data_IF_306560360143
#
_entry.id   IF_306560360143
#
_cell.length_a   1.000
_cell.length_b   1.000
_cell.length_c   1.000
_cell.angle_alpha   90.00
_cell.angle_beta   90.00
_cell.angle_gamma   90.00
#
_symmetry.space_group_name_H-M   'P 1'
#
loop_
_entity.id
_entity.type
_entity.pdbx_description
1 polymer ?
#
# COMPACT_ATOMS: atom_id res chain seq x y z
N UNK A 1 -43.39 80.39 -33.32
CA UNK A 1 -43.48 79.45 -33.56
C UNK A 1 -41.91 78.45 -34.34
N UNK A 2 -41.54 77.81 -32.58
CA UNK A 2 -40.16 77.48 -32.72
C UNK A 2 -40.56 75.76 -32.37
N UNK A 3 -40.42 74.93 -33.03
CA UNK A 3 -40.55 73.20 -32.72
C UNK A 3 -39.41 72.79 -31.75
N UNK A 4 -39.77 72.87 -30.78
CA UNK A 4 -38.58 72.11 -29.77
C UNK A 4 -39.26 71.03 -29.27
N UNK A 5 -39.94 70.00 -29.93
CA UNK A 5 -40.49 69.00 -29.50
C UNK A 5 -39.95 67.48 -30.24
N UNK A 6 -38.23 67.76 -30.72
CA UNK A 6 -37.92 66.76 -31.09
C UNK A 6 -36.47 66.43 -30.29
N UNK A 7 -36.42 66.46 -28.96
CA UNK A 7 -34.77 66.00 -28.64
C UNK A 7 -35.27 65.68 -27.11
N UNK A 8 -36.39 64.88 -27.17
CA UNK A 8 -36.54 64.10 -26.01
C UNK A 8 -36.59 62.39 -26.06
N UNK A 9 -37.18 62.26 -27.62
CA UNK A 9 -36.92 60.83 -27.82
C UNK A 9 -35.96 60.47 -28.74
N UNK A 10 -34.67 61.10 -28.62
CA UNK A 10 -33.32 60.62 -28.76
C UNK A 10 -32.18 60.00 -28.25
N UNK A 11 -32.67 59.91 -26.39
CA UNK A 11 -32.06 59.64 -25.58
C UNK A 11 -32.83 58.47 -24.62
N UNK A 12 -33.66 58.08 -25.13
CA UNK A 12 -34.15 56.50 -24.41
C UNK A 12 -34.07 55.41 -25.86
N UNK A 13 -33.67 56.00 -26.64
CA UNK A 13 -32.98 54.83 -27.54
C UNK A 13 -31.44 54.21 -27.79
N UNK A 14 -30.68 54.96 -26.51
CA UNK A 14 -29.15 54.33 -25.94
C UNK A 14 -29.33 53.88 -24.59
N UNK A 15 -29.87 53.53 -24.07
CA UNK A 15 -29.65 52.79 -22.97
C UNK A 15 -30.92 51.00 -23.38
N UNK A 16 -30.53 50.70 -24.19
CA UNK A 16 -30.83 49.12 -24.46
C UNK A 16 -29.35 48.47 -25.09
N UNK A 17 -28.04 49.05 -24.18
CA UNK A 17 -26.93 48.22 -24.07
C UNK A 17 -27.30 47.09 -22.71
N UNK A 18 -27.49 46.04 -24.06
CA UNK A 18 -26.74 44.86 -23.04
C UNK A 18 -27.44 44.44 -21.74
N UNK A 19 -28.47 44.44 -20.84
CA UNK A 19 -28.76 44.07 -19.49
C UNK A 19 -28.94 42.09 -20.38
N UNK A 20 -27.49 41.41 -20.76
CA UNK A 20 -27.46 40.09 -20.91
C UNK A 20 -27.43 39.63 -19.19
N UNK A 21 -29.29 39.68 -19.01
CA UNK A 21 -29.27 38.52 -17.49
C UNK A 21 -28.61 37.63 -17.49
N UNK A 22 -27.45 37.44 -17.30
CA UNK A 22 -26.86 35.86 -16.98
C UNK A 22 -27.57 35.63 -16.20
N UNK A 23 -28.73 34.55 -15.98
CA UNK A 23 -29.71 34.53 -14.96
C UNK A 23 -28.97 33.02 -14.66
N UNK A 24 -28.07 32.72 -13.36
CA UNK A 24 -27.59 32.39 -13.14
C UNK A 24 -29.06 31.20 -12.10
N UNK A 25 -29.17 29.86 -12.26
CA UNK A 25 -30.62 29.61 -11.89
C UNK A 25 -30.40 29.64 -10.70
N UNK A 26 -31.63 30.37 -10.07
CA UNK A 26 -30.86 30.58 -8.31
C UNK A 26 -31.14 29.15 -7.62
N UNK A 27 -30.42 28.67 -6.50
CA UNK A 27 -29.63 27.29 -6.32
C UNK A 27 -28.59 26.93 -7.03
N UNK A 28 -28.51 26.94 -7.56
CA UNK A 28 -27.52 25.94 -8.68
C UNK A 28 -26.47 26.44 -9.15
N UNK A 29 -25.40 25.53 -8.77
CA UNK A 29 -23.62 25.60 -8.92
C UNK A 29 -23.77 24.80 -10.20
N UNK A 30 -22.63 25.03 -11.46
CA UNK A 30 -23.06 24.16 -12.36
C UNK A 30 -21.22 23.82 -12.72
N UNK A 31 -20.62 22.97 -12.94
CA UNK A 31 -19.65 22.39 -12.55
C UNK A 31 -19.38 21.27 -13.71
N UNK A 32 -17.86 22.05 -14.27
CA UNK A 32 -17.74 20.87 -15.54
C UNK A 32 -15.51 20.67 -15.17
N UNK A 33 -15.00 19.30 -15.95
CA UNK A 33 -13.76 18.57 -15.31
C UNK A 33 -13.28 19.77 -15.61
N UNK A 34 -13.57 20.77 -16.66
CA UNK A 34 -12.52 21.80 -17.23
C UNK A 34 -13.24 23.15 -17.48
N UNK A 35 -13.50 23.06 -16.17
CA UNK A 35 -14.69 24.51 -15.63
C UNK A 35 -13.63 25.85 -15.16
N UNK A 36 -13.96 26.89 -15.58
CA UNK A 36 -13.27 28.32 -15.36
C UNK A 36 -13.38 28.07 -13.50
N UNK A 37 -11.92 28.27 -13.21
CA UNK A 37 -11.07 28.81 -11.64
C UNK A 37 -11.53 30.16 -10.94
N UNK A 38 -11.98 30.67 -12.07
CA UNK A 38 -11.81 32.54 -11.22
C UNK A 38 -12.61 33.43 -12.27
N UNK A 39 -13.22 34.38 -11.72
CA UNK A 39 -14.04 35.24 -11.91
C UNK A 39 -15.63 34.54 -11.63
N UNK A 40 -16.29 34.69 -12.68
CA UNK A 40 -17.97 35.21 -12.89
C UNK A 40 -17.92 33.36 -13.08
N UNK A 41 -18.32 32.40 -12.47
CA UNK A 41 -18.74 30.69 -12.90
C UNK A 41 -19.41 30.14 -12.04
N UNK A 42 -20.00 28.96 -12.38
CA UNK A 42 -21.04 28.41 -11.38
C UNK A 42 -22.32 28.58 -12.32
N UNK A 43 -22.26 29.21 -13.83
CA UNK A 43 -23.65 28.93 -14.24
C UNK A 43 -23.43 28.24 -15.53
N UNK A 44 -24.66 28.00 -16.44
CA UNK A 44 -24.19 27.17 -17.60
C UNK A 44 -23.44 27.10 -18.79
N UNK A 45 -23.69 28.40 -18.60
CA UNK A 45 -22.38 29.02 -20.04
C UNK A 45 -21.14 29.11 -19.69
N UNK A 46 -20.79 29.35 -18.31
CA UNK A 46 -19.53 29.22 -17.73
C UNK A 46 -19.40 28.30 -16.48
N UNK A 47 -19.25 27.32 -16.94
CA UNK A 47 -19.09 26.31 -15.50
C UNK A 47 -18.24 26.76 -14.17
N UNK A 48 -17.49 26.09 -13.18
CA UNK A 48 -16.12 25.83 -12.12
C UNK A 48 -16.14 24.73 -12.03
N UNK A 49 -14.85 24.70 -11.57
CA UNK A 49 -14.00 23.42 -11.89
C UNK A 49 -14.46 23.20 -10.59
N UNK A 50 -14.35 21.74 -10.32
CA UNK A 50 -14.95 21.44 -8.65
C UNK A 50 -14.27 21.77 -7.65
N UNK A 51 -13.30 22.16 -7.74
CA UNK A 51 -12.98 22.99 -5.92
C UNK A 51 -13.04 24.67 -5.83
N UNK A 52 -13.02 24.96 -7.25
CA UNK A 52 -13.52 26.53 -7.17
C UNK A 52 -15.23 26.20 -7.02
N UNK A 53 -16.00 25.23 -7.28
CA UNK A 53 -17.32 25.26 -7.55
C UNK A 53 -17.74 25.38 -5.99
N UNK A 54 -17.01 24.73 -4.65
CA UNK A 54 -17.07 24.45 -3.01
C UNK A 54 -16.91 26.12 -2.61
N UNK A 55 -16.26 27.20 -3.57
CA UNK A 55 -15.84 28.09 -2.86
C UNK A 55 -17.56 29.05 -3.29
N UNK A 56 -17.86 28.75 -4.23
CA UNK A 56 -19.28 29.17 -4.58
C UNK A 56 -20.30 29.05 -3.78
N UNK A 57 -20.56 27.82 -2.40
CA UNK A 57 -21.19 26.80 -2.44
C UNK A 57 -21.72 28.46 -0.65
N UNK A 58 -22.96 28.64 -0.85
CA UNK A 58 -23.52 29.32 0.11
C UNK A 58 -24.86 29.12 0.57
N UNK A 59 -25.82 29.90 1.56
CA UNK A 59 -27.01 29.26 1.64
C UNK A 59 -28.47 29.09 0.49
N UNK A 60 -27.87 30.31 -0.60
CA UNK A 60 -28.77 30.80 -1.66
C UNK A 60 -28.04 29.68 -3.17
N UNK A 61 -27.07 29.05 -3.06
CA UNK A 61 -26.74 28.17 -3.72
C UNK A 61 -26.46 27.20 -3.29
N UNK A 62 -26.81 25.77 -2.97
CA UNK A 62 -26.03 24.78 -2.70
C UNK A 62 -26.24 23.32 -3.39
N UNK A 63 -26.73 23.28 -4.89
CA UNK A 63 -27.48 22.80 -5.68
C UNK A 63 -25.82 22.52 -6.75
N UNK A 64 -24.61 21.55 -6.49
CA UNK A 64 -24.18 21.35 -7.41
C UNK A 64 -24.28 20.59 -8.43
N UNK A 65 -24.67 20.99 -9.95
CA UNK A 65 -25.06 19.90 -11.23
C UNK A 65 -23.47 19.93 -11.60
N UNK A 66 -22.84 18.43 -11.65
CA UNK A 66 -21.56 17.91 -11.65
C UNK A 66 -21.98 17.24 -13.50
N UNK A 67 -21.23 17.55 -14.32
CA UNK A 67 -21.36 17.51 -16.00
C UNK A 67 -20.47 15.76 -15.28
N UNK A 68 -20.84 14.91 -16.83
CA UNK A 68 -19.88 13.99 -17.11
C UNK A 68 -18.12 14.02 -17.01
N UNK A 69 -17.77 13.29 -16.95
CA UNK A 69 -16.31 13.47 -17.18
C UNK A 69 -15.42 13.06 -15.83
N UNK A 70 -14.21 13.34 -15.66
CA UNK A 70 -13.23 12.76 -14.46
C UNK A 70 -12.98 14.41 -14.14
N UNK A 71 -12.45 14.17 -12.62
CA UNK A 71 -12.49 15.51 -11.68
C UNK A 71 -11.63 14.86 -11.16
N UNK A 72 -10.25 14.95 -10.82
CA UNK A 72 -9.02 14.88 -10.19
C UNK A 72 -8.69 15.34 -9.21
N UNK A 73 -8.31 14.72 -7.86
CA UNK A 73 -8.58 14.76 -6.85
C UNK A 73 -7.14 14.50 -5.60
N UNK A 74 -5.70 15.58 -5.91
CA UNK A 74 -4.86 15.11 -5.12
C UNK A 74 -4.84 15.47 -3.29
N UNK A 75 -6.42 16.13 -3.26
CA UNK A 75 -6.27 16.02 -1.78
C UNK A 75 -7.61 15.62 -1.39
N UNK A 76 -7.91 14.82 -0.21
CA UNK A 76 -9.22 14.60 0.15
C UNK A 76 -10.20 15.63 -0.06
N UNK A 77 -11.56 15.44 -0.52
CA UNK A 77 -12.49 16.62 -0.95
C UNK A 77 -13.37 16.46 0.33
N UNK A 78 -13.48 17.90 1.48
CA UNK A 78 -14.31 18.07 1.92
C UNK A 78 -15.48 18.20 1.69
N UNK A 79 -16.99 17.19 1.97
CA UNK A 79 -18.14 17.89 2.42
C UNK A 79 -19.08 18.39 2.92
N UNK A 80 -19.69 19.55 2.86
CA UNK A 80 -20.06 20.47 3.76
C UNK A 80 -21.50 20.25 3.76
N UNK A 81 -22.04 20.68 5.35
CA UNK A 81 -23.21 20.71 5.34
C UNK A 81 -24.50 20.64 4.23
N UNK A 82 -25.66 21.33 3.95
CA UNK A 82 -26.81 21.83 3.45
C UNK A 82 -26.43 21.52 1.82
N UNK A 83 -25.65 20.38 1.08
CA UNK A 83 -25.65 20.87 0.15
C UNK A 83 -25.84 19.53 -1.01
N UNK A 84 -26.51 19.79 -2.32
CA UNK A 84 -26.74 18.47 -2.87
C UNK A 84 -25.61 18.75 -3.76
N UNK A 85 -24.78 17.54 -3.99
CA UNK A 85 -24.11 17.29 -4.94
C UNK A 85 -24.41 15.84 -6.14
N UNK A 86 -24.78 16.33 -7.19
CA UNK A 86 -25.47 15.63 -8.14
C UNK A 86 -24.20 15.49 -9.63
N UNK A 87 -24.40 13.99 -9.83
CA UNK A 87 -23.91 14.02 -11.46
C UNK A 87 -24.61 13.47 -12.01
N UNK A 88 -24.10 13.56 -13.35
CA UNK A 88 -25.04 12.64 -14.42
C UNK A 88 -25.08 13.81 -15.41
N UNK A 89 -24.57 15.05 -15.76
CA UNK A 89 -25.34 16.21 -16.55
C UNK A 89 -24.33 16.26 -17.28
N UNK A 90 -25.19 16.39 -18.85
CA UNK A 90 -24.26 16.66 -20.05
C UNK A 90 -23.93 18.02 -20.29
N UNK A 91 -22.91 18.58 -20.84
CA UNK A 91 -22.21 20.29 -20.70
C UNK A 91 -22.90 20.65 -21.71
N UNK A 92 -23.24 21.95 -21.63
CA UNK A 92 -23.82 22.70 -22.59
C UNK A 92 -25.01 22.18 -22.58
N UNK A 93 -25.60 21.41 -22.79
CA UNK A 93 -27.21 21.56 -22.34
C UNK A 93 -28.12 21.17 -20.85
N UNK A 94 -27.22 20.92 -20.23
CA UNK A 94 -26.88 20.36 -18.49
C UNK A 94 -28.34 19.30 -18.49
N UNK A 95 -28.69 18.47 -19.08
CA UNK A 95 -29.64 17.30 -19.19
C UNK A 95 -29.33 16.14 -18.33
N UNK A 96 -29.93 15.68 -17.74
CA UNK A 96 -29.68 14.49 -16.92
C UNK A 96 -29.67 13.56 -18.15
N UNK A 97 -28.91 12.53 -18.03
CA UNK A 97 -28.09 11.53 -18.78
C UNK A 97 -27.17 10.59 -18.27
N UNK A 98 -27.84 8.78 -18.69
CA UNK A 98 -27.42 7.75 -18.10
C UNK A 98 -26.22 7.54 -19.18
N UNK A 99 -25.64 8.39 -20.31
CA UNK A 99 -24.64 7.61 -21.17
C UNK A 99 -23.40 7.99 -20.42
N UNK A 100 -23.04 8.51 -19.76
CA UNK A 100 -21.68 8.94 -19.48
C UNK A 100 -21.99 9.20 -18.00
N UNK A 101 -20.49 9.22 -17.24
CA UNK A 101 -20.85 9.31 -15.96
C UNK A 101 -19.72 10.26 -15.31
N UNK A 102 -20.26 10.90 -13.94
CA UNK A 102 -19.48 12.16 -13.38
C UNK A 102 -18.35 11.16 -12.59
N UNK A 103 -16.97 10.82 -12.87
CA UNK A 103 -16.30 10.35 -12.02
C UNK A 103 -15.30 11.32 -10.97
N UNK A 104 -15.34 11.14 -9.68
CA UNK A 104 -14.43 11.45 -8.94
C UNK A 104 -13.28 10.81 -8.86
N UNK A 105 -12.47 11.32 -9.50
CA UNK A 105 -10.58 10.43 -9.48
C UNK A 105 -9.86 10.86 -8.17
N UNK A 106 -9.86 10.07 -7.26
CA UNK A 106 -8.82 10.42 -6.09
C UNK A 106 -7.20 9.82 -6.32
N UNK A 107 -6.35 10.50 -6.53
CA UNK A 107 -5.02 9.88 -6.77
C UNK A 107 -4.06 9.63 -5.27
N UNK A 108 -2.82 8.60 -5.53
CA UNK A 108 -2.59 8.33 -4.50
C UNK A 108 -1.14 9.40 -4.07
N UNK A 109 -1.22 10.44 -4.61
CA UNK A 109 0.20 11.45 -4.33
C UNK A 109 -0.08 12.11 -2.75
N UNK A 110 -0.99 12.19 -2.18
CA UNK A 110 -0.91 13.11 -0.95
C UNK A 110 -1.82 12.15 -0.41
N UNK A 111 -1.39 11.18 0.49
CA UNK A 111 -2.38 10.46 1.40
C UNK A 111 -2.38 10.92 2.97
N UNK A 112 -3.21 10.89 3.65
CA UNK A 112 -3.10 11.37 5.31
C UNK A 112 -2.15 10.23 6.15
N UNK A 113 -0.26 11.01 6.06
CA UNK A 113 0.43 10.37 7.12
C UNK A 113 -0.11 9.98 8.16
N UNK A 114 -0.67 10.74 8.81
CA UNK A 114 -0.76 10.46 10.28
C UNK A 114 -1.74 9.47 10.67
N UNK A 115 -2.47 9.30 9.92
CA UNK A 115 -4.12 8.52 10.20
C UNK A 115 -3.12 7.60 9.44
N UNK A 116 -2.66 7.39 8.55
CA UNK A 116 -2.38 6.01 6.86
C UNK A 116 -3.76 5.84 6.54
N UNK A 117 -4.20 6.82 6.02
CA UNK A 117 -5.58 6.99 5.34
C UNK A 117 -5.63 7.26 3.64
N UNK A 118 -5.78 7.05 2.93
CA UNK A 118 -6.26 7.67 2.02
C UNK A 118 -7.77 7.70 1.29
N UNK A 119 -8.12 8.90 1.56
CA UNK A 119 -9.45 9.02 1.18
C UNK A 119 -9.56 10.21 0.57
N UNK A 120 -11.00 9.83 -0.31
CA UNK A 120 -11.30 10.25 -1.79
C UNK A 120 -12.15 11.47 -0.76
N UNK A 121 -13.89 11.25 -0.69
CA UNK A 121 -15.02 12.35 -0.02
C UNK A 121 -14.28 11.72 1.25
N UNK A 122 -14.79 12.96 2.37
CA UNK A 122 -14.78 13.05 3.59
C UNK A 122 -16.03 13.89 4.51
N UNK A 123 -17.00 13.21 4.87
CA UNK A 123 -17.70 14.06 5.77
C UNK A 123 -17.95 13.73 6.73
N UNK A 124 -17.23 14.79 7.88
CA UNK A 124 -17.32 15.03 9.49
C UNK A 124 -17.92 15.79 9.69
N UNK A 125 -19.18 15.37 10.93
CA UNK A 125 -20.05 16.20 12.03
C UNK A 125 -20.36 17.22 11.21
N UNK A 126 -21.14 16.88 9.56
CA UNK A 126 -22.37 17.46 8.81
C UNK A 126 -23.47 16.98 8.56
N UNK A 127 -24.43 17.61 8.69
CA UNK A 127 -26.06 17.40 8.23
C UNK A 127 -26.55 18.19 6.92
N UNK A 128 -27.82 17.33 6.79
CA UNK A 128 -28.57 17.97 5.65
C UNK A 128 -27.92 17.68 4.40
N UNK A 129 -26.84 17.24 4.02
CA UNK A 129 -26.18 16.54 2.06
C UNK A 129 -26.75 15.25 1.72
N UNK A 130 -26.25 15.55 0.19
CA UNK A 130 -26.88 14.58 -0.65
C UNK A 130 -25.70 14.87 -1.47
N UNK A 131 -25.35 13.54 -1.44
CA UNK A 131 -24.16 12.83 -2.65
C UNK A 131 -24.98 12.06 -3.43
N UNK A 132 -24.73 12.13 -5.22
CA UNK A 132 -25.55 10.97 -6.12
C UNK A 132 -25.55 11.34 -7.18
N UNK A 133 -25.32 9.97 -8.10
CA UNK A 133 -25.30 9.76 -9.69
C UNK A 133 -23.77 9.94 -9.82
N UNK A 134 -23.13 9.75 -9.00
CA UNK A 134 -21.31 9.91 -8.82
C UNK A 134 -20.69 8.87 -8.85
N UNK A 135 -20.16 8.30 -9.83
CA UNK A 135 -18.80 7.22 -9.62
C UNK A 135 -17.21 7.58 -8.90
N UNK A 136 -16.69 7.22 -7.77
CA UNK A 136 -15.63 7.52 -6.94
C UNK A 136 -14.93 6.36 -7.40
N UNK A 137 -13.77 6.47 -7.87
CA UNK A 137 -12.60 5.90 -7.96
C UNK A 137 -11.13 6.54 -7.27
N UNK A 138 -10.63 5.26 -6.49
CA UNK A 138 -9.54 5.75 -5.57
C UNK A 138 -8.13 5.16 -5.90
N UNK A 139 -7.56 5.81 -6.57
CA UNK A 139 -5.86 5.01 -6.54
C UNK A 139 -5.36 4.05 -5.62
N UNK A 140 -5.06 3.33 -5.96
CA UNK A 140 -4.14 1.78 -4.87
C UNK A 140 -2.90 3.10 -3.58
N UNK A 141 -3.30 2.33 -2.73
CA UNK A 141 -2.44 3.24 -1.15
C UNK A 141 -0.56 3.03 -1.46
N UNK A 142 -0.62 3.87 -1.37
CA UNK A 142 1.20 4.57 -1.87
C UNK A 142 2.43 3.93 -0.57
N UNK A 143 1.94 3.91 0.52
CA UNK A 143 2.63 3.54 1.75
C UNK A 143 2.62 1.97 2.51
N UNK A 144 3.34 1.96 3.34
CA UNK A 144 2.57 1.05 4.38
C UNK A 144 1.83 0.75 5.27
N UNK A 145 1.33 0.08 5.52
CA UNK A 145 -0.08 0.24 6.46
C UNK A 145 -1.38 1.01 6.00
N UNK A 146 -1.35 1.71 5.22
CA UNK A 146 -2.22 2.87 4.70
C UNK A 146 -3.33 2.27 4.28
N UNK A 147 -4.33 2.59 4.62
CA UNK A 147 -6.05 2.52 4.46
C UNK A 147 -6.74 2.63 3.26
N UNK A 148 -7.80 2.47 2.70
CA UNK A 148 -8.37 3.43 1.42
C UNK A 148 -9.91 3.78 1.91
N UNK A 149 -10.35 4.33 1.68
CA UNK A 149 -11.90 4.78 2.20
C UNK A 149 -12.56 5.87 0.66
N UNK A 150 -13.20 5.31 -0.19
CA UNK A 150 -14.01 6.10 -1.16
C UNK A 150 -14.64 7.22 -0.64
N UNK A 151 -15.42 6.98 0.46
CA UNK A 151 -16.31 7.55 1.39
C UNK A 151 -16.27 7.34 2.82
N UNK A 152 -15.58 8.65 3.55
CA UNK A 152 -15.69 8.57 4.95
C UNK A 152 -16.13 9.38 5.83
N UNK A 153 -17.37 8.73 6.35
CA UNK A 153 -18.44 9.11 7.11
C UNK A 153 -18.35 9.21 8.72
N UNK A 154 -17.62 10.27 9.67
CA UNK A 154 -18.20 10.63 10.90
C UNK A 154 -19.16 11.19 11.36
N UNK A 155 -19.80 11.20 12.66
CA UNK A 155 -20.62 12.22 13.02
C UNK A 155 -21.74 12.70 12.55
N UNK A 156 -22.20 11.92 11.10
CA UNK A 156 -23.02 13.27 10.52
C UNK A 156 -24.76 12.52 10.54
N UNK A 157 -25.62 13.22 10.53
CA UNK A 157 -26.73 13.16 10.13
C UNK A 157 -27.57 13.50 9.13
N UNK A 158 -29.02 12.87 9.21
CA UNK A 158 -29.82 13.40 7.72
C UNK A 158 -29.12 13.77 6.14
N UNK A 159 -28.30 12.29 5.79
CA UNK A 159 -27.70 12.53 4.77
C UNK A 159 -28.08 11.44 3.62
N UNK A 160 -28.44 11.36 2.38
CA UNK A 160 -28.02 10.75 1.24
C UNK A 160 -27.60 10.32 0.59
N UNK A 161 -26.93 8.79 0.74
CA UNK A 161 -25.85 8.78 -0.95
C UNK A 161 -26.77 7.86 -1.12
N UNK A 162 -27.04 8.13 -3.25
CA UNK A 162 -27.88 7.34 -3.73
C UNK A 162 -27.20 7.65 -5.53
N UNK A 163 -27.12 6.00 -5.77
CA UNK A 163 -27.15 5.76 -7.04
C UNK A 163 -25.46 6.20 -7.46
N UNK A 164 -24.81 5.89 -6.08
CA UNK A 164 -23.01 6.32 -6.55
C UNK A 164 -22.59 4.81 -6.62
N UNK A 165 -21.34 4.56 -7.51
CA UNK A 165 -20.71 3.38 -7.82
C UNK A 165 -19.05 4.04 -7.25
N UNK A 166 -18.62 3.10 -5.89
CA UNK A 166 -17.11 3.41 -4.88
C UNK A 166 -16.52 2.41 -5.57
N UNK A 167 -15.41 2.54 -6.22
CA UNK A 167 -14.24 1.57 -6.80
C UNK A 167 -12.73 2.39 -6.23
N UNK A 168 -12.46 1.49 -5.33
CA UNK A 168 -11.26 1.69 -4.44
C UNK A 168 -9.98 0.67 -5.10
N UNK A 169 -9.29 1.22 -4.93
CA UNK A 169 -7.75 0.54 -4.88
C UNK A 169 -7.73 -0.54 -3.61
N UNK A 170 -6.00 -1.27 -4.05
CA UNK A 170 -6.17 -1.75 -2.73
C UNK A 170 -4.85 -0.93 -1.55
N UNK A 171 -5.44 -1.55 -0.25
CA UNK A 171 -4.52 -1.14 0.49
C UNK A 171 -3.37 -1.64 0.90
N UNK A 172 -2.66 -0.90 1.07
CA UNK A 172 -1.01 -1.13 1.38
C UNK A 172 -0.93 -2.43 2.64
N UNK A 173 0.49 -3.14 2.09
CA UNK A 173 0.93 -4.08 3.12
C UNK A 173 1.10 -3.53 4.41
N UNK A 174 1.47 -3.98 5.58
CA UNK A 174 2.10 -3.77 6.50
C UNK A 174 3.56 -3.70 6.50
N UNK A 175 4.28 -3.74 7.45
CA UNK A 175 5.81 -3.58 7.70
C UNK A 175 5.85 -4.92 8.04
N UNK A 176 6.57 -5.75 6.99
CA UNK A 176 7.67 -6.89 7.74
C UNK A 176 7.57 -6.75 8.74
N UNK A 177 8.06 -8.21 9.21
CA UNK A 177 8.82 -8.35 10.72
C UNK A 177 10.40 -8.29 10.98
N UNK A 178 11.01 -8.24 11.92
CA UNK A 178 12.34 -8.71 11.46
C UNK A 178 12.72 -9.72 11.70
N UNK A 179 13.34 -10.13 10.58
CA UNK A 179 14.15 -11.90 10.40
C UNK A 179 14.80 -12.08 11.80
N UNK A 180 14.31 -12.81 12.37
CA UNK A 180 14.92 -13.96 13.53
C UNK A 180 16.28 -13.63 13.32
N UNK A 181 17.34 -13.89 14.95
CA UNK A 181 18.31 -14.27 14.85
C UNK A 181 18.65 -15.50 14.36
N UNK A 182 19.91 -16.15 13.50
CA UNK A 182 20.56 -17.16 13.29
C UNK A 182 20.21 -17.85 14.72
N UNK A 183 20.15 -19.19 14.78
CA UNK A 183 20.45 -19.81 16.26
C UNK A 183 22.22 -20.16 16.30
N UNK A 184 22.53 -19.94 17.23
CA UNK A 184 24.24 -20.07 17.12
C UNK A 184 24.52 -21.49 17.38
N UNK A 185 25.69 -22.06 16.36
CA UNK A 185 26.14 -23.38 16.44
C UNK A 185 26.60 -24.45 18.05
N UNK A 186 25.91 -25.18 18.27
CA UNK A 186 26.76 -26.28 19.77
C UNK A 186 28.05 -25.86 19.67
N UNK A 187 28.66 -25.74 20.69
CA UNK A 187 29.95 -26.38 21.09
C UNK A 187 30.49 -27.75 20.39
N UNK A 188 31.71 -27.73 19.90
CA UNK A 188 32.59 -28.97 19.54
C UNK A 188 32.31 -29.89 20.17
N UNK A 189 32.32 -31.60 20.15
CA UNK A 189 32.72 -32.50 20.54
C UNK A 189 34.18 -32.43 20.76
N UNK A 190 34.63 -33.42 22.00
CA UNK A 190 36.11 -33.88 22.30
C UNK A 190 37.09 -34.65 21.45
N UNK A 191 37.96 -34.47 21.88
CA UNK A 191 38.70 -35.52 21.18
C UNK A 191 38.20 -36.75 21.33
N UNK A 192 38.34 -37.92 20.72
CA UNK A 192 38.65 -39.58 21.11
C UNK A 192 39.30 -39.84 21.54
N UNK A 193 39.75 -41.04 22.11
CA UNK A 193 40.74 -41.69 22.73
C UNK A 193 41.90 -41.51 21.75
N UNK A 194 43.28 -41.44 22.04
CA UNK A 194 44.69 -42.01 21.10
C UNK A 194 44.29 -43.86 20.77
N UNK A 195 44.10 -44.20 19.56
CA UNK A 195 43.95 -45.59 19.32
C UNK A 195 45.33 -46.35 19.57
N UNK A 196 45.26 -47.34 19.91
CA UNK A 196 46.64 -48.66 20.16
C UNK A 196 46.73 -49.53 19.39
N UNK A 197 48.01 -49.84 19.45
CA UNK A 197 48.29 -51.01 18.97
C UNK A 197 47.90 -52.42 18.79
N UNK A 198 47.50 -52.87 19.62
CA UNK A 198 46.64 -53.98 19.90
C UNK A 198 45.30 -54.21 20.99
N UNK A 199 44.19 -54.61 21.06
CA UNK A 199 43.19 -54.81 22.03
C UNK A 199 42.02 -53.87 22.07
N UNK A 200 40.96 -54.17 22.58
CA UNK A 200 39.84 -53.79 22.73
C UNK A 200 39.42 -52.15 23.59
N UNK A 201 40.83 -51.91 24.13
CA UNK A 201 40.80 -50.55 25.08
C UNK A 201 40.64 -49.26 23.83
N UNK A 202 40.77 -48.28 24.60
CA UNK A 202 41.52 -46.70 24.27
C UNK A 202 40.78 -46.75 22.35
N UNK A 203 39.60 -46.97 21.81
CA UNK A 203 38.80 -46.65 21.02
C UNK A 203 37.91 -45.82 21.25
N UNK A 204 37.37 -45.10 22.52
CA UNK A 204 36.17 -44.69 22.73
C UNK A 204 36.01 -43.64 22.05
N UNK A 205 34.78 -42.75 21.03
CA UNK A 205 34.57 -41.69 20.84
C UNK A 205 34.64 -40.58 22.09
N UNK A 206 35.12 -39.60 21.41
CA UNK A 206 35.33 -37.88 22.18
C UNK A 206 33.66 -37.78 22.93
N UNK A 207 33.49 -37.27 24.40
CA UNK A 207 32.17 -36.79 24.47
C UNK A 207 31.09 -35.76 23.52
N UNK A 208 30.23 -35.49 23.20
CA UNK A 208 29.68 -34.51 22.68
C UNK A 208 29.93 -33.02 23.29
N UNK A 209 29.75 -32.23 22.43
CA UNK A 209 29.80 -31.10 22.89
C UNK A 209 28.64 -30.01 23.42
N UNK A 210 28.86 -29.39 24.78
CA UNK A 210 27.96 -29.16 25.45
C UNK A 210 26.53 -27.90 24.49
N UNK A 211 25.93 -27.82 24.90
CA UNK A 211 24.72 -26.78 24.87
C UNK A 211 25.42 -25.25 24.74
N UNK A 212 25.99 -24.39 24.21
CA UNK A 212 25.75 -23.14 23.83
C UNK A 212 25.16 -22.37 25.12
N UNK A 213 23.87 -23.08 25.67
CA UNK A 213 23.09 -22.04 27.08
C UNK A 213 21.79 -23.18 26.87
N UNK A 214 21.20 -22.97 27.99
CA UNK A 214 20.33 -23.88 28.70
C UNK A 214 19.26 -23.77 27.46
N UNK A 215 18.67 -25.08 26.32
CA UNK A 215 17.57 -25.43 26.04
C UNK A 215 18.40 -25.49 24.76
N UNK A 216 19.49 -24.87 24.45
CA UNK A 216 20.40 -25.33 22.95
C UNK A 216 21.02 -26.96 22.91
N UNK A 217 20.72 -27.37 21.64
CA UNK A 217 21.36 -29.14 21.01
C UNK A 217 22.55 -29.28 21.42
N UNK A 218 22.88 -30.12 22.21
CA UNK A 218 24.50 -30.41 22.18
C UNK A 218 25.08 -31.00 20.55
N UNK A 219 26.26 -30.64 20.48
CA UNK A 219 27.57 -30.73 19.17
C UNK A 219 27.30 -32.55 19.25
N UNK A 220 27.61 -32.73 17.98
CA UNK A 220 28.27 -34.48 17.77
C UNK A 220 29.29 -35.14 18.48
N UNK A 221 28.89 -36.11 18.47
CA UNK A 221 29.91 -36.99 19.29
C UNK A 221 31.42 -36.70 18.81
N UNK A 222 32.75 -36.26 19.24
CA UNK A 222 33.65 -36.98 18.32
C UNK A 222 34.10 -38.36 17.97
N UNK A 223 34.61 -38.56 16.78
CA UNK A 223 34.75 -39.43 16.36
C UNK A 223 36.07 -40.70 16.94
N UNK A 224 35.97 -42.26 16.67
CA UNK A 224 36.51 -42.75 17.19
C UNK A 224 37.76 -42.79 17.22
N UNK A 225 38.96 -43.15 17.98
CA UNK A 225 40.18 -43.42 18.07
C UNK A 225 40.24 -45.06 17.01
N UNK A 226 41.34 -44.31 16.21
CA UNK A 226 41.59 -45.57 15.15
C UNK A 226 42.53 -46.04 15.43
N UNK A 227 42.55 -47.63 14.77
CA UNK A 227 43.74 -48.67 15.10
C UNK A 227 44.85 -47.90 14.33
N UNK A 228 46.12 -48.74 15.51
CA UNK A 228 47.24 -48.07 14.66
C UNK A 228 48.12 -49.18 14.32
N UNK A 229 49.03 -48.89 13.29
CA UNK A 229 49.29 -50.06 11.67
C UNK A 229 50.29 -50.65 12.88
N UNK A 230 50.33 -52.36 13.58
CA UNK A 230 51.94 -52.76 13.56
C UNK A 230 52.33 -53.39 12.51
N UNK A 231 53.48 -53.98 12.82
CA UNK A 231 54.04 -55.54 12.64
C UNK A 231 54.70 -55.97 13.79
N UNK A 232 54.36 -57.32 13.51
CA UNK A 232 55.25 -58.50 13.98
C UNK A 232 56.38 -59.22 14.01
N UNK A 233 57.13 -59.28 14.44
CA UNK A 233 58.54 -59.69 14.34
C UNK A 233 58.62 -61.53 14.87
N UNK A 234 58.20 -62.09 13.70
CA UNK A 234 58.75 -63.52 14.01
C UNK A 234 60.23 -63.78 13.80
N UNK A 235 61.32 -64.17 14.72
CA UNK A 235 62.16 -65.31 14.44
C UNK A 235 62.51 -66.47 13.48
N UNK A 236 62.57 -66.16 12.72
CA UNK A 236 62.19 -67.64 11.01
C UNK A 236 63.81 -68.08 11.62
N UNK A 237 64.09 -69.51 11.86
CA UNK A 237 65.52 -69.89 11.76
C UNK A 237 65.41 -70.96 11.06
N UNK A 238 66.67 -71.16 9.91
CA UNK A 238 66.94 -72.31 9.25
C UNK A 238 67.32 -73.72 9.95
N UNK A 239 66.80 -74.85 10.09
CA UNK A 239 67.17 -75.47 10.94
C UNK A 239 68.83 -76.25 10.60
N UNK A 240 69.06 -76.13 9.30
CA UNK A 240 69.93 -76.72 8.56
C UNK A 240 71.43 -75.80 8.18
N UNK A 241 71.11 -74.26 8.00
CA UNK A 241 72.47 -73.47 8.84
C UNK A 241 72.49 -72.90 9.98
N UNK A 242 71.69 -73.02 10.65
CA UNK A 242 71.52 -72.35 12.15
C UNK A 242 71.65 -71.00 12.34
N UNK A 243 71.61 -70.26 11.37
CA UNK A 243 70.74 -69.11 11.37
C UNK A 243 69.40 -68.78 11.61
N UNK A 244 69.14 -67.78 11.88
CA UNK A 244 67.84 -66.68 12.56
C UNK A 244 68.07 -65.73 11.81
N UNK A 245 66.93 -64.92 10.79
CA UNK A 245 66.38 -64.01 10.45
C UNK A 245 65.28 -63.48 11.23
N UNK A 246 64.93 -62.09 11.38
CA UNK A 246 63.74 -61.52 11.50
C UNK A 246 62.99 -61.40 10.59
N UNK A 247 62.09 -62.14 10.44
CA UNK A 247 60.82 -61.73 9.03
C UNK A 247 59.83 -60.75 10.04
N UNK A 248 60.09 -59.89 9.48
CA UNK A 248 58.53 -58.64 9.46
C UNK A 248 57.67 -58.91 8.78
N UNK A 249 56.48 -59.07 9.98
CA UNK A 249 55.37 -59.60 8.90
C UNK A 249 54.14 -58.08 9.20
N UNK A 250 53.37 -57.60 8.63
CA UNK A 250 52.34 -56.92 8.91
C UNK A 250 51.69 -57.67 9.95
N UNK A 251 51.13 -57.06 10.88
CA UNK A 251 50.42 -57.51 11.87
C UNK A 251 49.11 -57.93 11.06
N UNK A 252 48.24 -59.36 11.96
CA UNK A 252 47.34 -59.95 10.64
C UNK A 252 45.74 -58.93 11.45
N UNK A 253 45.90 -58.15 12.55
CA UNK A 253 44.49 -57.26 12.45
C UNK A 253 44.16 -56.76 11.22
N UNK A 254 44.71 -56.63 10.21
CA UNK A 254 44.49 -56.26 9.14
C UNK A 254 43.62 -57.16 8.38
N UNK A 255 42.83 -57.68 8.95
CA UNK A 255 41.56 -58.55 8.45
C UNK A 255 40.39 -58.61 9.48
N UNK A 256 40.13 -57.43 9.78
CA UNK A 256 38.49 -57.81 10.56
C UNK A 256 37.47 -56.87 8.89
N UNK A 257 37.01 -57.86 8.74
CA UNK A 257 35.83 -57.19 6.81
C UNK A 257 35.32 -56.04 7.46
#
# INVERSE_FOLDING_TARGET
>A
MVNTRFRFLSSILFVLVSLSSMAQECGIIYVSPTGATSGTTGTRDNPADLLHAFTLVDPANNHMRLAHGVYDLTETLDIPSDIVFEGGFEEGTWFKTNADSTIIHRDANNHDVANAALIALRVENQSDFRIQDITIKVDDAPGNGVSIYGIYLSGCADYYISRCIVITGDGSDGLPGTQGIQGISGANGADGETGEAEGPCCRAGGAGGAGSFPGSNAGGNGGDGGEWGGFDLTEVCDPIFNFCSWLVVPDSEYTNP
#
